data_IF_013332102225
#
_entry.id   IF_013332102225
#
_cell.length_a   1.000
_cell.length_b   1.000
_cell.length_c   1.000
_cell.angle_alpha   90.00
_cell.angle_beta   90.00
_cell.angle_gamma   90.00
#
_symmetry.space_group_name_H-M   'P 1'
#
loop_
_entity.id
_entity.type
_entity.pdbx_description
1 polymer ?
#
# COMPACT_ATOMS: atom_id res chain seq x y z
N UNK A 1 4.57 -52.45 -37.42
CA UNK A 1 3.69 -52.26 -35.87
C UNK A 1 4.65 -51.65 -34.84
N UNK A 2 4.71 -50.17 -35.11
CA UNK A 2 5.57 -49.86 -34.68
C UNK A 2 5.01 -49.50 -32.97
N UNK A 3 6.08 -49.87 -32.22
CA UNK A 3 5.78 -49.71 -30.57
C UNK A 3 5.82 -48.21 -30.21
N UNK A 4 4.52 -47.54 -30.38
CA UNK A 4 4.03 -46.56 -29.59
C UNK A 4 4.91 -46.54 -28.01
N UNK A 5 6.04 -46.16 -27.91
CA UNK A 5 7.15 -45.55 -26.83
C UNK A 5 6.14 -44.83 -26.17
N UNK A 6 5.31 -45.30 -25.26
CA UNK A 6 4.65 -44.87 -24.04
C UNK A 6 5.44 -43.78 -22.92
N UNK A 7 4.89 -42.41 -23.07
CA UNK A 7 6.09 -41.33 -22.32
C UNK A 7 5.86 -41.99 -20.83
N UNK A 8 7.30 -41.83 -20.89
CA UNK A 8 7.83 -42.47 -19.12
C UNK A 8 6.84 -42.00 -18.19
N UNK A 9 6.36 -42.17 -17.42
CA UNK A 9 5.47 -41.28 -16.38
C UNK A 9 6.66 -40.12 -15.68
N UNK A 10 6.43 -39.48 -15.39
CA UNK A 10 7.17 -38.47 -14.87
C UNK A 10 6.95 -38.66 -13.25
N UNK A 11 8.22 -39.50 -12.55
CA UNK A 11 7.88 -39.06 -11.30
C UNK A 11 8.75 -37.98 -10.88
N UNK A 12 8.01 -36.85 -9.47
CA UNK A 12 8.68 -36.32 -8.99
C UNK A 12 9.00 -36.60 -7.69
N UNK A 13 9.95 -36.61 -7.05
CA UNK A 13 10.70 -36.90 -5.64
C UNK A 13 9.83 -36.30 -4.74
N UNK A 14 9.66 -37.10 -3.83
CA UNK A 14 9.00 -36.04 -2.27
C UNK A 14 9.87 -35.33 -2.14
N UNK A 15 11.06 -35.09 -1.76
CA UNK A 15 11.79 -33.88 -1.16
C UNK A 15 11.38 -33.22 -2.18
N UNK A 16 11.58 -33.08 -3.47
CA UNK A 16 11.77 -31.50 -4.29
C UNK A 16 9.99 -31.18 -3.99
N UNK A 17 8.74 -32.03 -3.95
CA UNK A 17 7.64 -31.33 -3.38
C UNK A 17 7.85 -30.73 -2.03
N UNK A 18 8.46 -31.28 -0.61
CA UNK A 18 8.87 -30.91 0.66
C UNK A 18 9.27 -29.18 0.36
N UNK A 19 10.46 -29.25 -0.55
CA UNK A 19 11.19 -28.32 -0.88
C UNK A 19 10.11 -26.96 -1.17
N UNK A 20 9.49 -27.53 -2.19
CA UNK A 20 8.61 -26.53 -3.47
C UNK A 20 7.44 -25.90 -2.55
N UNK A 21 6.84 -26.48 -1.32
CA UNK A 21 5.87 -26.19 -0.46
C UNK A 21 6.02 -25.55 0.27
N UNK A 22 7.70 -26.07 1.09
CA UNK A 22 8.19 -24.78 1.94
C UNK A 22 8.57 -23.62 1.62
N UNK A 23 8.98 -23.42 0.36
CA UNK A 23 9.16 -22.69 0.00
C UNK A 23 8.10 -21.31 -0.25
N UNK A 24 6.78 -22.10 -0.92
CA UNK A 24 5.38 -21.01 -1.37
C UNK A 24 5.29 -20.87 0.14
N UNK A 25 5.35 -21.46 1.68
CA UNK A 25 5.03 -21.21 2.96
C UNK A 25 5.89 -20.14 3.33
N UNK A 26 6.90 -20.21 3.40
CA UNK A 26 8.03 -19.90 3.91
C UNK A 26 8.17 -18.01 3.09
N UNK A 27 7.77 -17.90 1.74
CA UNK A 27 7.48 -16.76 1.30
C UNK A 27 6.21 -15.99 1.77
N UNK A 28 5.07 -16.73 1.94
CA UNK A 28 3.62 -16.14 2.29
C UNK A 28 3.04 -16.12 0.87
N UNK A 29 3.41 -17.01 -0.09
CA UNK A 29 3.10 -16.47 -1.05
C UNK A 29 1.74 -17.84 -1.88
N UNK A 30 0.75 -17.58 -1.27
CA UNK A 30 -1.07 -18.21 -1.76
C UNK A 30 -0.61 -18.46 -3.04
N UNK A 31 -0.51 -17.74 -4.16
CA UNK A 31 -0.21 -18.09 -5.40
C UNK A 31 0.56 -18.99 -5.93
N UNK A 32 2.00 -18.78 -5.62
CA UNK A 32 2.34 -19.62 -5.67
C UNK A 32 2.01 -21.12 -4.97
N UNK A 33 1.66 -21.25 -3.57
CA UNK A 33 1.22 -22.64 -2.72
C UNK A 33 0.20 -22.69 -3.60
N UNK A 34 -1.16 -22.59 -3.96
CA UNK A 34 -1.74 -22.62 -5.55
C UNK A 34 -1.50 -23.52 -6.51
N UNK A 35 -0.73 -22.90 -6.91
CA UNK A 35 0.00 -23.23 -8.27
C UNK A 35 0.98 -24.56 -8.01
N UNK A 36 1.19 -24.70 -7.51
CA UNK A 36 1.88 -26.34 -7.12
C UNK A 36 0.57 -27.33 -6.87
N UNK A 37 -0.48 -26.91 -6.91
CA UNK A 37 -1.47 -28.00 -6.66
C UNK A 37 -2.77 -28.10 -8.09
N UNK A 38 -2.35 -27.06 -9.09
CA UNK A 38 -3.17 -26.63 -10.40
C UNK A 38 -2.83 -27.97 -11.08
N UNK A 39 -3.67 -28.41 -12.26
CA UNK A 39 -4.03 -29.65 -12.74
C UNK A 39 -2.43 -29.60 -14.21
N UNK A 40 -1.91 -28.49 -13.92
CA UNK A 40 -0.59 -28.26 -15.26
C UNK A 40 0.85 -27.69 -13.91
N UNK A 41 0.69 -27.81 -12.88
CA UNK A 41 1.09 -28.07 -11.88
C UNK A 41 2.80 -29.02 -12.56
N UNK A 42 4.01 -28.26 -12.30
CA UNK A 42 5.12 -29.04 -12.12
C UNK A 42 5.26 -29.57 -11.18
N UNK A 43 4.78 -30.19 -10.55
CA UNK A 43 4.59 -31.32 -9.45
C UNK A 43 3.85 -32.51 -9.70
N UNK A 44 2.90 -32.12 -10.44
CA UNK A 44 1.47 -33.37 -11.32
C UNK A 44 2.61 -34.47 -12.35
N UNK A 45 2.65 -35.84 -11.98
CA UNK A 45 3.36 -36.75 -12.98
C UNK A 45 2.28 -36.50 -14.48
N UNK A 46 0.94 -36.16 -14.60
CA UNK A 46 0.46 -36.27 -15.29
C UNK A 46 0.46 -34.38 -16.18
N UNK A 47 1.04 -33.92 -15.87
CA UNK A 47 1.62 -32.74 -16.47
C UNK A 47 3.05 -32.58 -17.39
N UNK A 48 2.85 -31.94 -18.53
CA UNK A 48 3.97 -31.73 -19.25
C UNK A 48 5.40 -31.30 -18.61
N UNK A 49 5.21 -30.05 -17.61
CA UNK A 49 5.61 -29.20 -16.68
C UNK A 49 6.78 -29.99 -16.07
N UNK A 50 7.86 -29.07 -16.08
CA UNK A 50 9.30 -29.66 -15.18
C UNK A 50 9.37 -29.05 -14.30
N UNK A 51 9.57 -29.30 -12.76
CA UNK A 51 9.95 -28.58 -12.11
C UNK A 51 11.31 -28.20 -11.97
N UNK A 52 12.59 -29.29 -12.11
CA UNK A 52 13.74 -28.95 -12.31
C UNK A 52 14.48 -27.68 -13.58
N UNK A 53 13.59 -27.69 -14.70
CA UNK A 53 13.41 -26.64 -15.42
C UNK A 53 14.06 -25.24 -14.96
N UNK A 54 14.76 -24.16 -15.60
CA UNK A 54 14.97 -23.01 -15.28
C UNK A 54 13.41 -21.94 -15.26
N UNK A 55 12.79 -22.71 -15.99
CA UNK A 55 11.11 -21.85 -15.82
C UNK A 55 10.99 -21.44 -14.33
N UNK A 56 10.73 -22.87 -13.99
CA UNK A 56 10.18 -22.69 -12.05
C UNK A 56 11.17 -22.74 -11.07
N UNK A 57 12.44 -22.37 -11.37
CA UNK A 57 13.99 -22.49 -10.48
C UNK A 57 13.44 -21.42 -8.88
N UNK A 58 12.69 -20.53 -9.50
CA UNK A 58 11.77 -19.52 -8.41
C UNK A 58 10.97 -20.40 -7.14
N UNK A 59 10.68 -21.63 -7.61
CA UNK A 59 9.67 -22.18 -6.57
C UNK A 59 10.51 -23.01 -5.90
N UNK A 60 11.49 -23.19 -6.24
CA UNK A 60 12.89 -24.24 -5.12
C UNK A 60 13.54 -23.37 -4.32
N UNK A 61 14.16 -23.55 -3.08
CA UNK A 61 14.77 -22.59 -2.49
C UNK A 61 16.62 -22.53 -3.07
N UNK A 62 17.08 -21.63 -2.86
CA UNK A 62 18.24 -21.65 -2.66
C UNK A 62 18.81 -21.89 -1.51
N UNK A 63 20.80 -22.03 -2.09
CA UNK A 63 21.49 -22.84 -0.49
C UNK A 63 20.94 -21.43 0.82
N UNK A 64 20.78 -20.44 0.37
CA UNK A 64 20.55 -19.12 1.20
C UNK A 64 19.36 -19.15 1.95
N UNK A 65 18.13 -19.97 1.43
CA UNK A 65 17.16 -19.59 2.10
C UNK A 65 16.52 -20.86 2.57
N UNK A 66 17.66 -22.06 2.40
CA UNK A 66 17.78 -23.54 3.15
C UNK A 66 17.95 -22.93 4.37
N UNK A 67 19.07 -22.36 4.71
CA UNK A 67 19.60 -21.72 5.97
C UNK A 67 18.63 -20.94 6.97
N UNK A 68 17.54 -20.32 6.40
CA UNK A 68 16.33 -19.57 7.03
C UNK A 68 15.85 -20.33 8.00
N UNK A 69 15.53 -19.58 9.29
CA UNK A 69 14.80 -20.38 10.51
C UNK A 69 13.65 -21.36 10.04
N UNK A 70 13.13 -19.51 8.84
CA UNK A 70 10.96 -19.73 9.07
C UNK A 70 11.05 -21.06 7.65
N UNK A 71 11.91 -21.22 6.71
CA UNK A 71 12.27 -22.75 5.80
C UNK A 71 12.10 -23.71 6.26
N UNK A 72 13.10 -24.03 7.45
CA UNK A 72 13.54 -25.24 8.27
C UNK A 72 12.33 -25.74 9.23
N UNK A 73 11.73 -24.33 9.70
CA UNK A 73 10.09 -25.10 10.42
C UNK A 73 9.04 -25.06 9.43
N UNK A 74 8.82 -24.37 8.22
CA UNK A 74 7.90 -24.67 7.11
C UNK A 74 8.48 -26.48 6.69
N UNK A 75 9.23 -26.64 6.29
CA UNK A 75 10.08 -27.88 5.85
C UNK A 75 9.60 -29.12 6.40
N UNK A 76 10.29 -28.79 7.86
CA UNK A 76 9.53 -29.70 9.09
C UNK A 76 8.09 -30.12 8.83
N UNK A 77 7.35 -29.13 9.00
CA UNK A 77 5.45 -28.97 8.89
C UNK A 77 5.18 -29.94 7.37
N UNK A 78 5.92 -29.62 6.51
CA UNK A 78 5.71 -30.24 5.30
C UNK A 78 6.03 -31.79 5.24
N UNK A 79 7.25 -31.84 5.67
CA UNK A 79 7.36 -33.49 6.31
C UNK A 79 7.16 -34.08 7.02
N UNK A 80 5.99 -33.75 7.55
CA UNK A 80 5.36 -34.79 8.45
C UNK A 80 4.42 -35.79 7.61
N UNK A 81 4.15 -36.81 8.41
CA UNK A 81 3.89 -38.32 7.33
C UNK A 81 2.36 -37.68 6.94
N UNK A 82 1.61 -37.64 7.82
CA UNK A 82 0.26 -37.19 7.91
C UNK A 82 -0.45 -35.71 6.30
N UNK A 83 0.56 -35.19 6.71
CA UNK A 83 0.90 -34.01 5.58
C UNK A 83 1.25 -34.58 4.21
N UNK A 84 2.74 -35.14 4.05
CA UNK A 84 2.73 -35.80 2.45
C UNK A 84 1.76 -36.73 2.36
N UNK A 85 1.32 -37.53 3.08
CA UNK A 85 0.28 -38.48 2.55
C UNK A 85 -1.08 -37.76 2.10
N UNK A 86 -1.55 -36.64 2.54
CA UNK A 86 -2.54 -35.74 2.14
C UNK A 86 -2.30 -34.87 0.63
N UNK A 87 -1.13 -34.47 0.77
CA UNK A 87 -0.41 -33.20 -0.50
C UNK A 87 -0.69 -34.45 -1.28
N UNK A 88 0.36 -35.85 -1.35
CA UNK A 88 0.04 -36.88 -2.25
C UNK A 88 -0.98 -37.38 -3.24
N UNK A 89 -1.97 -37.35 -1.90
CA UNK A 89 -3.53 -37.68 -2.52
C UNK A 89 -3.97 -36.71 -3.66
N UNK A 90 -4.08 -35.33 -2.66
CA UNK A 90 -4.65 -34.12 -3.98
C UNK A 90 -3.88 -33.83 -4.90
N UNK A 91 -2.27 -34.06 -5.25
CA UNK A 91 -1.82 -33.84 -6.57
C UNK A 91 -2.09 -35.23 -7.66
N UNK A 92 -2.60 -36.33 -6.90
CA UNK A 92 -3.39 -37.70 -7.86
C UNK A 92 -4.44 -37.46 -8.19
N UNK A 93 -5.18 -36.38 -7.56
CA UNK A 93 -6.81 -36.36 -7.46
C UNK A 93 -7.06 -35.27 -8.97
N UNK A 94 -7.96 -35.82 -9.64
CA UNK A 94 -8.68 -34.39 -10.50
C UNK A 94 -9.68 -33.79 -9.77
N UNK A 95 -9.54 -32.82 -10.22
CA UNK A 95 -10.38 -31.79 -9.95
C UNK A 95 -9.51 -30.79 -9.33
N UNK A 96 -10.40 -29.60 -8.40
CA UNK A 96 -9.95 -28.90 -6.95
C UNK A 96 -9.15 -29.14 -5.98
N UNK A 97 -8.24 -29.34 -5.69
CA UNK A 97 -7.50 -29.66 -4.60
C UNK A 97 -7.86 -28.45 -3.19
N UNK A 98 -7.75 -29.62 -2.10
CA UNK A 98 -8.24 -29.18 -0.88
C UNK A 98 -7.11 -29.14 -0.07
N UNK A 99 -6.40 -28.00 0.20
CA UNK A 99 -5.04 -27.50 0.50
C UNK A 99 -5.22 -27.98 1.69
N UNK A 100 -3.89 -28.55 2.83
CA UNK A 100 -4.07 -28.66 4.31
C UNK A 100 -4.21 -27.30 4.51
N UNK A 101 -5.15 -27.40 5.80
CA UNK A 101 -5.21 -26.25 6.67
C UNK A 101 -4.00 -25.67 7.45
N UNK A 102 -3.13 -26.64 7.78
CA UNK A 102 -1.96 -26.35 8.86
C UNK A 102 -0.54 -25.92 7.63
N UNK A 103 -0.39 -26.01 6.77
CA UNK A 103 0.53 -25.27 5.80
C UNK A 103 -0.28 -24.05 5.41
N UNK A 104 -1.58 -23.73 4.95
CA UNK A 104 -1.98 -22.51 4.90
C UNK A 104 -2.18 -21.41 5.91
N UNK A 105 -1.86 -21.95 7.44
CA UNK A 105 -1.71 -21.47 8.27
C UNK A 105 -0.92 -20.76 8.38
N UNK A 106 0.41 -21.87 8.57
CA UNK A 106 2.00 -21.41 8.30
C UNK A 106 2.15 -20.37 7.25
N UNK A 107 1.56 -20.49 6.27
CA UNK A 107 1.80 -19.67 5.00
C UNK A 107 1.26 -17.83 5.37
N UNK A 108 -0.19 -18.05 5.88
CA UNK A 108 -0.60 -17.02 6.15
C UNK A 108 0.31 -15.90 7.56
N UNK A 109 0.30 -16.42 7.80
CA UNK A 109 1.06 -15.87 9.08
C UNK A 109 2.77 -15.41 8.63
N UNK A 110 3.48 -16.33 7.84
CA UNK A 110 4.27 -15.61 6.89
C UNK A 110 4.12 -14.76 6.73
N UNK A 111 3.22 -14.88 5.59
CA UNK A 111 2.47 -13.91 4.85
C UNK A 111 2.62 -12.21 5.49
N UNK A 112 2.46 -12.37 6.44
CA UNK A 112 1.81 -11.12 7.96
C UNK A 112 3.34 -10.51 8.17
N UNK A 113 4.55 -11.42 8.65
CA UNK A 113 5.33 -11.46 8.61
C UNK A 113 6.00 -10.30 7.56
N UNK A 114 6.22 -10.90 6.24
CA UNK A 114 6.48 -10.64 5.21
C UNK A 114 5.97 -9.29 4.86
N UNK A 115 5.13 -8.69 5.40
CA UNK A 115 3.83 -7.68 5.07
C UNK A 115 3.38 -7.99 3.47
N UNK A 116 2.47 -9.27 3.69
CA UNK A 116 1.91 -9.37 2.46
C UNK A 116 0.58 -9.68 2.19
N UNK A 117 0.25 -8.77 2.77
CA UNK A 117 -1.52 -8.52 3.78
C UNK A 117 -2.53 -9.38 2.88
N UNK A 118 -2.39 -9.00 1.90
CA UNK A 118 -3.51 -9.34 0.58
C UNK A 118 -3.04 -11.50 0.21
N UNK A 119 -1.84 -12.05 0.53
CA UNK A 119 -1.74 -13.14 0.12
C UNK A 119 -2.22 -13.81 1.63
N UNK A 120 -2.12 -12.79 2.93
CA UNK A 120 -2.70 -13.55 4.30
C UNK A 120 -4.25 -13.74 4.20
N UNK A 121 -4.20 -12.87 3.66
CA UNK A 121 -6.18 -12.48 3.57
C UNK A 121 -6.81 -13.29 3.02
N UNK A 122 -6.40 -13.73 2.04
CA UNK A 122 -6.72 -14.95 1.39
C UNK A 122 -6.53 -15.89 1.71
N UNK A 123 -5.36 -16.23 2.29
CA UNK A 123 -5.27 -17.90 3.10
C UNK A 123 -6.11 -18.07 4.46
N UNK A 124 -6.69 -16.54 5.10
CA UNK A 124 -7.01 -16.61 6.17
C UNK A 124 -8.25 -17.39 5.69
N UNK A 125 -8.72 -16.36 4.34
CA UNK A 125 -10.52 -16.56 4.02
C UNK A 125 -10.59 -18.10 3.39
N UNK A 126 -9.94 -18.39 3.06
CA UNK A 126 -9.71 -20.27 2.48
C UNK A 126 -10.25 -20.72 3.77
N UNK A 127 -9.22 -20.54 4.91
CA UNK A 127 -9.09 -21.09 6.36
C UNK A 127 -10.85 -20.73 7.07
N UNK A 128 -11.38 -19.77 6.73
CA UNK A 128 -12.63 -18.81 7.11
C UNK A 128 -12.13 -18.56 8.83
N UNK A 129 -11.07 -17.73 8.76
CA UNK A 129 -10.99 -17.07 9.56
C UNK A 129 -10.12 -15.71 9.69
N UNK A 130 -10.36 -15.46 8.75
CA UNK A 130 -9.98 -13.59 8.39
C UNK A 130 -10.36 -12.96 9.81
N UNK A 131 -11.94 -12.94 9.62
CA UNK A 131 -12.30 -11.69 10.74
C UNK A 131 -11.91 -12.21 12.14
N UNK A 132 -11.85 -13.42 12.48
CA UNK A 132 -11.42 -13.62 14.00
C UNK A 132 -9.88 -13.18 13.74
N UNK A 133 -8.83 -13.35 12.94
CA UNK A 133 -7.39 -12.35 13.10
C UNK A 133 -7.37 -11.03 12.89
N UNK A 134 -8.58 -10.85 11.77
CA UNK A 134 -8.85 -9.43 12.05
C UNK A 134 -9.11 -8.59 13.62
N UNK A 135 -9.77 -9.19 14.26
CA UNK A 135 -10.31 -9.15 15.98
C UNK A 135 -9.12 -9.67 16.45
N UNK A 136 -8.18 -10.39 16.45
CA UNK A 136 -7.35 -10.53 17.13
C UNK A 136 -5.73 -9.27 17.00
N UNK A 137 -5.69 -9.01 15.79
CA UNK A 137 -4.84 -8.09 15.61
C UNK A 137 -5.28 -6.81 16.15
N UNK A 138 -6.45 -6.48 16.37
CA UNK A 138 -7.28 -5.21 16.35
C UNK A 138 -7.15 -5.42 17.69
N UNK A 139 -7.31 -6.47 18.72
CA UNK A 139 -7.61 -6.62 20.44
C UNK A 139 -5.73 -6.73 20.85
N UNK A 140 -4.42 -7.37 20.14
CA UNK A 140 -3.26 -6.89 19.76
C UNK A 140 -2.93 -5.28 19.88
N UNK A 141 -3.15 -4.60 18.73
CA UNK A 141 -3.14 -3.57 18.91
C UNK A 141 -3.43 -2.62 20.20
N UNK A 142 -4.84 -2.89 20.67
CA UNK A 142 -5.45 -2.12 21.94
C UNK A 142 -4.37 -2.65 23.28
N UNK A 143 -4.27 -3.90 23.02
CA UNK A 143 -3.28 -3.98 24.79
C UNK A 143 -1.56 -3.35 24.33
N UNK A 144 -0.97 -3.11 23.35
CA UNK A 144 0.23 -2.28 23.25
C UNK A 144 -0.21 -0.58 23.13
N UNK A 145 -1.56 -0.27 23.16
CA UNK A 145 -1.87 1.06 22.94
C UNK A 145 -1.94 1.55 24.79
N UNK A 146 -2.58 0.17 25.62
CA UNK A 146 -2.73 0.38 26.72
C UNK A 146 -1.32 0.36 27.29
N UNK A 147 -0.22 -0.12 26.83
CA UNK A 147 1.23 -0.10 27.58
C UNK A 147 2.21 0.79 26.50
N UNK A 148 1.36 2.04 26.07
CA UNK A 148 1.91 2.93 25.75
C UNK A 148 2.64 3.23 24.20
N UNK A 149 2.99 1.40 23.93
CA UNK A 149 3.47 1.15 22.71
C UNK A 149 2.83 1.78 21.37
N UNK A 150 2.86 2.51 20.92
CA UNK A 150 2.05 3.37 19.71
C UNK A 150 2.88 2.60 18.54
N UNK A 151 4.20 2.00 18.18
CA UNK A 151 4.53 1.43 17.13
C UNK A 151 4.39 0.48 17.06
N UNK A 152 3.89 -0.70 17.74
CA UNK A 152 3.46 -2.16 17.60
C UNK A 152 1.83 -2.09 17.72
N UNK A 153 0.86 -1.16 18.18
CA UNK A 153 -0.23 -0.83 17.97
C UNK A 153 -0.72 -0.36 16.72
N UNK A 154 0.17 0.52 16.01
CA UNK A 154 0.07 1.11 14.49
C UNK A 154 -0.06 0.07 13.55
N UNK A 155 1.33 -0.96 14.09
CA UNK A 155 1.31 -1.94 13.07
C UNK A 155 0.50 -3.23 12.90
N UNK A 156 -0.43 -3.49 14.27
CA UNK A 156 -1.23 -4.57 14.74
C UNK A 156 -2.51 -3.94 13.85
N UNK A 157 -3.24 -2.42 13.62
CA UNK A 157 -4.31 -1.92 12.94
C UNK A 157 -4.09 -1.99 11.95
N UNK A 158 -2.44 -1.95 10.97
CA UNK A 158 -2.20 -1.85 9.78
C UNK A 158 -2.70 -3.23 9.53
N UNK A 159 -2.36 -4.23 9.99
CA UNK A 159 -2.64 -5.70 9.45
C UNK A 159 -3.79 -5.95 9.78
N UNK A 160 -4.61 -5.93 10.65
CA UNK A 160 -6.10 -6.41 11.01
C UNK A 160 -7.16 -4.87 9.84
N UNK A 161 -6.40 -4.05 9.26
CA UNK A 161 -7.01 -2.95 8.08
C UNK A 161 -6.98 -3.87 7.02
N UNK A 162 -5.81 -4.01 6.83
CA UNK A 162 -5.15 -5.07 5.83
C UNK A 162 -5.64 -6.10 5.08
N UNK A 163 -6.33 -7.00 6.31
CA UNK A 163 -7.07 -8.37 6.40
C UNK A 163 -8.56 -8.09 5.85
N UNK A 164 -8.80 -6.87 5.46
CA UNK A 164 -10.53 -6.38 4.62
C UNK A 164 -10.25 -6.98 3.20
N UNK A 165 -11.40 -7.61 2.68
CA UNK A 165 -12.32 -8.34 2.18
C UNK A 165 -13.70 -7.59 0.89
N UNK A 166 -13.10 -7.18 -0.44
CA UNK A 166 -14.27 -7.11 -1.04
C UNK A 166 -14.81 -8.60 -1.90
N UNK A 167 -16.19 -8.82 -0.76
CA UNK A 167 -16.92 -9.71 -0.99
C UNK A 167 -18.23 -9.56 -2.63
N UNK A 168 -17.86 -7.76 -2.87
CA UNK A 168 -19.02 -7.49 -3.81
C UNK A 168 -17.67 -7.53 -5.27
N UNK A 169 -16.75 -7.94 -4.53
CA UNK A 169 -15.77 -7.77 -6.08
C UNK A 169 -15.75 -8.71 -7.35
N UNK A 170 -16.25 -8.85 -8.43
CA UNK A 170 -16.52 -9.55 -9.24
C UNK A 170 -15.32 -9.65 -10.12
N UNK A 171 -15.23 -10.99 -10.86
CA UNK A 171 -16.28 -12.13 -10.80
C UNK A 171 -16.16 -13.00 -9.57
N UNK A 172 -15.19 -12.50 -8.84
CA UNK A 172 -14.80 -13.36 -7.16
C UNK A 172 -14.27 -12.67 -6.30
N UNK A 173 -14.81 -12.93 -4.64
CA UNK A 173 -14.31 -11.49 -3.88
C UNK A 173 -12.96 -11.65 -3.82
N UNK A 174 -12.40 -10.40 -3.61
CA UNK A 174 -10.63 -10.64 -3.25
C UNK A 174 -10.73 -9.65 -2.25
N UNK A 175 -9.30 -9.71 -1.86
CA UNK A 175 -8.50 -8.71 -0.97
C UNK A 175 -9.03 -7.74 -1.28
N UNK A 176 -9.29 -6.51 -0.21
CA UNK A 176 -9.60 -5.11 -0.29
C UNK A 176 -8.32 -5.00 -0.22
N UNK A 177 -7.94 -3.88 -1.56
CA UNK A 177 -6.39 -2.73 -1.74
C UNK A 177 -6.86 -1.15 -1.33
N UNK A 178 -5.63 -0.75 -0.81
CA UNK A 178 -5.75 0.43 -0.51
C UNK A 178 -6.07 1.04 -1.89
N UNK A 179 -6.61 2.31 -2.42
CA UNK A 179 -7.34 2.80 -3.47
C UNK A 179 -6.37 4.20 -3.03
N UNK A 180 -5.38 4.73 -2.78
CA UNK A 180 -5.44 6.08 -2.25
C UNK A 180 -5.07 7.00 -3.22
N UNK A 181 -4.74 6.28 -4.46
CA UNK A 181 -4.60 7.43 -5.69
C UNK A 181 -6.12 7.65 -6.16
N UNK A 182 -7.08 6.76 -5.56
CA UNK A 182 -8.03 7.12 -6.18
C UNK A 182 -9.38 8.01 -5.02
N UNK A 183 -8.92 7.72 -3.72
CA UNK A 183 -9.26 8.37 -3.10
C UNK A 183 -8.93 9.84 -2.77
N UNK A 184 -7.46 9.93 -3.04
CA UNK A 184 -6.97 11.30 -3.19
C UNK A 184 -7.82 11.95 -3.81
N UNK A 185 -8.34 11.43 -5.33
CA UNK A 185 -8.95 12.56 -6.25
C UNK A 185 -10.77 12.93 -5.89
N UNK A 186 -10.60 12.00 -4.89
CA UNK A 186 -12.20 12.35 -3.73
C UNK A 186 -11.74 13.60 -3.22
N UNK A 187 -10.66 13.37 -2.31
CA UNK A 187 -10.37 14.49 -1.27
C UNK A 187 -9.81 15.88 -1.25
N UNK A 188 -9.28 15.92 -3.00
CA UNK A 188 -9.31 17.09 -3.86
C UNK A 188 -10.51 17.09 -4.53
N UNK A 189 -11.93 16.83 -4.99
CA UNK A 189 -12.51 16.87 -5.95
C UNK A 189 -12.99 18.10 -6.06
N UNK A 190 -13.44 18.98 -4.87
CA UNK A 190 -13.74 19.98 -4.62
C UNK A 190 -12.29 21.24 -4.43
N UNK A 191 -12.23 22.51 -5.57
CA UNK A 191 -11.16 23.53 -5.45
C UNK A 191 -11.50 23.97 -3.80
N UNK A 192 -10.49 24.40 -3.43
CA UNK A 192 -10.58 25.30 -1.60
C UNK A 192 -9.95 26.75 -2.18
N UNK A 193 -10.73 27.67 -2.23
CA UNK A 193 -10.58 29.24 -2.17
C UNK A 193 -10.22 29.67 -1.17
N UNK A 194 -10.49 29.33 -0.10
CA UNK A 194 -9.55 29.55 1.19
C UNK A 194 -8.88 28.86 1.91
N UNK A 195 -7.46 29.51 2.25
CA UNK A 195 -6.82 28.61 2.65
C UNK A 195 -6.92 27.54 4.00
N UNK A 196 -7.57 28.09 4.66
CA UNK A 196 -8.54 27.20 6.14
C UNK A 196 -9.39 26.26 5.87
N UNK A 197 -9.64 26.28 4.10
CA UNK A 197 -10.45 24.85 3.59
C UNK A 197 -9.44 23.78 3.05
N UNK A 198 -8.45 23.91 2.98
CA UNK A 198 -7.20 22.96 2.76
C UNK A 198 -7.51 22.15 3.98
N UNK A 199 -7.15 20.96 3.76
CA UNK A 199 -6.90 19.74 4.50
C UNK A 199 -5.95 19.91 5.69
N UNK A 200 -4.30 20.13 5.01
CA UNK A 200 -3.18 20.39 5.93
C UNK A 200 -3.46 21.91 7.12
N UNK A 201 -4.47 22.72 6.56
CA UNK A 201 -4.73 23.69 7.12
C UNK A 201 -6.14 23.51 8.33
N UNK A 202 -7.24 22.31 8.39
CA UNK A 202 -8.14 22.74 9.14
C UNK A 202 -7.70 22.01 10.72
N UNK A 203 -8.89 22.79 11.33
CA UNK A 203 -8.55 22.25 12.91
C UNK A 203 -8.12 21.02 13.20
N UNK A 204 -7.31 20.91 14.30
CA UNK A 204 -5.86 19.11 14.56
C UNK A 204 -7.24 18.28 14.23
N UNK A 205 -8.34 18.20 15.36
CA UNK A 205 -9.72 16.95 14.99
C UNK A 205 -10.17 16.64 13.67
N UNK A 206 -10.18 17.94 12.91
CA UNK A 206 -11.02 17.72 11.76
C UNK A 206 -9.94 16.68 10.34
N UNK A 207 -8.63 17.81 10.82
CA UNK A 207 -7.31 16.58 10.13
C UNK A 207 -7.37 15.13 10.30
N UNK A 208 -6.96 15.25 11.75
CA UNK A 208 -6.68 14.06 12.57
C UNK A 208 -8.32 12.28 12.08
N UNK A 209 -8.88 13.29 11.73
CA UNK A 209 -10.58 12.31 11.39
C UNK A 209 -10.44 12.36 9.63
N UNK A 210 -10.13 13.27 9.33
CA UNK A 210 -9.58 13.30 8.05
C UNK A 210 -8.49 12.25 7.76
N UNK A 211 -7.35 11.91 8.40
CA UNK A 211 -6.35 11.85 8.25
C UNK A 211 -6.73 9.98 8.50
N UNK A 212 -7.12 10.03 9.52
CA UNK A 212 -7.63 7.94 9.59
C UNK A 212 -8.44 7.82 8.54
N UNK A 213 -9.89 8.42 7.94
CA UNK A 213 -10.70 8.02 7.23
C UNK A 213 -10.02 7.93 5.52
N UNK A 214 -9.09 8.60 5.81
CA UNK A 214 -7.96 8.03 4.29
C UNK A 214 -7.15 7.24 4.63
N UNK A 215 -6.44 7.12 5.43
CA UNK A 215 -4.90 6.11 6.13
C UNK A 215 -5.82 4.43 6.15
N UNK A 216 -7.22 4.90 6.38
CA UNK A 216 -7.49 3.36 6.58
C UNK A 216 -8.29 3.51 5.92
N UNK A 217 -8.48 1.87 4.91
CA UNK A 217 -9.78 1.24 4.20
C UNK A 217 -10.82 1.30 4.42
N UNK A 218 -11.49 1.20 5.57
CA UNK A 218 -12.68 1.12 6.25
C UNK A 218 -12.95 2.12 7.01
N UNK A 219 -13.82 2.99 7.25
CA UNK A 219 -14.59 4.39 8.45
C UNK A 219 -14.71 3.60 9.97
N UNK A 220 -15.11 1.96 9.79
CA UNK A 220 -15.05 1.72 10.97
C UNK A 220 -13.94 1.36 11.80
N UNK A 221 -12.67 0.79 10.81
CA UNK A 221 -11.31 1.05 11.38
C UNK A 221 -10.65 2.40 11.78
N UNK A 222 -10.81 3.22 11.06
CA UNK A 222 -10.40 4.78 11.85
C UNK A 222 -11.60 4.65 13.03
N UNK A 223 -12.67 4.82 13.07
CA UNK A 223 -13.58 4.85 14.06
C UNK A 223 -12.90 4.26 15.39
N UNK A 224 -12.17 3.19 15.14
CA UNK A 224 -11.56 2.91 16.70
C UNK A 224 -10.86 3.88 17.36
N UNK A 225 -9.81 4.58 16.20
CA UNK A 225 -9.09 5.23 16.86
C UNK A 225 -9.42 6.97 17.16
N UNK A 226 -10.19 7.41 16.13
CA UNK A 226 -11.17 8.57 16.31
C UNK A 226 -11.69 9.19 17.54
N UNK A 227 -11.96 7.95 18.39
CA UNK A 227 -12.64 8.18 19.50
C UNK A 227 -11.86 8.02 20.79
N UNK A 228 -10.55 8.03 20.48
CA UNK A 228 -9.59 7.93 21.50
C UNK A 228 -9.39 9.82 22.24
N UNK A 229 -8.37 10.15 22.73
CA UNK A 229 -7.80 10.95 23.29
C UNK A 229 -6.86 11.69 22.51
N UNK A 230 -6.59 13.39 22.40
CA UNK A 230 -5.69 13.75 21.76
C UNK A 230 -4.04 13.07 21.24
N UNK A 231 -3.76 12.72 22.83
CA UNK A 231 -2.37 12.53 23.46
C UNK A 231 -1.87 11.23 22.60
N UNK A 232 -3.02 10.32 22.10
CA UNK A 232 -2.99 9.01 21.24
C UNK A 232 -3.10 9.03 19.81
N UNK A 233 -4.35 9.93 19.45
CA UNK A 233 -4.93 10.29 18.36
C UNK A 233 -2.77 10.72 17.07
N UNK A 234 -2.77 11.47 17.74
CA UNK A 234 -1.88 12.50 17.18
C UNK A 234 -0.28 11.81 16.85
N UNK A 235 0.06 10.70 18.26
CA UNK A 235 1.49 10.01 17.96
C UNK A 235 1.24 8.85 17.25
N UNK A 236 -0.35 8.39 17.11
CA UNK A 236 -0.45 6.90 16.26
C UNK A 236 -0.27 7.40 14.79
N UNK A 237 -1.09 8.81 14.47
CA UNK A 237 -1.40 9.47 12.86
C UNK A 237 -0.04 9.23 12.23
N UNK A 238 1.16 10.10 13.32
CA UNK A 238 2.55 10.25 12.68
C UNK A 238 3.08 8.75 12.51
N UNK A 239 2.86 7.80 13.27
CA UNK A 239 3.49 6.93 13.04
C UNK A 239 3.30 5.48 12.46
N UNK A 240 1.48 6.03 11.87
CA UNK A 240 1.02 4.88 10.62
C UNK A 240 1.30 6.05 9.67
N UNK A 241 1.28 6.80 9.29
CA UNK A 241 2.16 7.82 8.29
C UNK A 241 3.46 7.35 7.80
N UNK A 242 4.16 6.96 9.16
CA UNK A 242 5.82 6.36 8.79
C UNK A 242 5.98 5.11 7.94
N UNK A 243 5.32 4.24 8.95
CA UNK A 243 5.16 2.64 8.30
C UNK A 243 4.52 2.80 7.04
N UNK A 244 3.41 3.73 6.78
CA UNK A 244 2.58 3.37 5.66
C UNK A 244 3.78 3.98 4.68
N UNK A 245 4.14 4.98 4.27
CA UNK A 245 4.88 5.87 3.13
C UNK A 245 6.44 5.31 4.26
N UNK A 246 7.91 4.19 3.76
CA UNK A 246 8.75 4.42 4.37
C UNK A 246 9.25 5.10 3.46
N UNK A 247 9.36 6.25 2.91
CA UNK A 247 10.05 6.50 1.95
C UNK A 247 9.43 8.20 2.36
N UNK A 248 9.04 8.43 3.14
CA UNK A 248 7.98 9.90 3.82
C UNK A 248 9.31 11.15 3.70
N UNK A 249 11.00 10.43 4.25
CA UNK A 249 12.03 11.49 4.48
C UNK A 249 12.19 11.79 3.48
N UNK A 250 12.09 11.08 2.17
CA UNK A 250 12.25 11.67 0.15
C UNK A 250 10.47 12.83 0.17
N UNK A 251 9.90 12.27 0.48
CA UNK A 251 8.68 13.26 0.15
C UNK A 251 8.85 14.84 1.04
N UNK A 252 9.75 14.49 1.94
CA UNK A 252 10.03 16.08 2.62
C UNK A 252 11.28 16.59 2.25
N UNK A 253 12.26 15.50 1.68
CA UNK A 253 13.08 16.67 0.79
C UNK A 253 12.77 17.37 -0.34
N UNK A 254 12.06 16.44 -1.50
CA UNK A 254 11.34 17.27 -2.30
C UNK A 254 10.48 18.49 -2.13
N UNK A 255 9.68 18.57 -0.84
CA UNK A 255 9.30 19.80 -0.52
C UNK A 255 10.06 20.73 0.19
N UNK A 256 10.99 20.20 0.13
CA UNK A 256 12.05 21.40 0.60
C UNK A 256 12.48 21.90 -0.53
N UNK A 257 13.09 20.96 -1.62
CA UNK A 257 13.22 21.63 -3.17
C UNK A 257 11.88 22.49 -3.83
N UNK A 258 10.63 22.72 -3.51
CA UNK A 258 9.78 23.07 -4.52
C UNK A 258 9.61 24.33 -3.76
N UNK A 259 10.12 24.69 -2.45
CA UNK A 259 9.83 26.13 -1.48
C UNK A 259 10.02 27.12 -2.10
N UNK A 260 11.23 27.44 -3.12
CA UNK A 260 11.96 28.77 -3.78
C UNK A 260 10.83 28.92 -4.74
N UNK A 261 10.53 28.15 -5.54
CA UNK A 261 9.47 28.06 -6.81
C UNK A 261 8.26 28.70 -6.31
N UNK A 262 7.95 27.85 -4.61
CA UNK A 262 6.47 28.47 -4.40
C UNK A 262 6.61 29.96 -4.19
N UNK A 263 7.86 30.45 -3.50
CA UNK A 263 7.57 31.56 -2.89
C UNK A 263 7.79 32.27 -4.10
N UNK A 264 8.47 32.19 -4.91
CA UNK A 264 8.47 33.12 -6.85
C UNK A 264 7.13 32.92 -6.85
N UNK A 265 6.33 31.89 -7.27
CA UNK A 265 4.67 31.46 -7.19
C UNK A 265 4.01 32.60 -6.65
N UNK A 266 4.25 32.61 -5.57
CA UNK A 266 3.30 33.43 -4.41
C UNK A 266 3.40 34.77 -5.04
N UNK A 267 4.78 35.16 -4.93
CA UNK A 267 5.39 36.81 -4.97
C UNK A 267 4.81 37.10 -6.65
N UNK A 268 4.48 36.50 -7.46
CA UNK A 268 3.89 36.77 -9.01
C UNK A 268 2.34 36.60 -8.97
N UNK A 269 1.57 35.61 -8.02
CA UNK A 269 0.42 36.07 -7.96
C UNK A 269 -0.21 37.28 -7.30
N UNK A 270 0.62 37.43 -6.13
CA UNK A 270 0.74 38.67 -5.35
C UNK A 270 0.37 39.85 -6.34
N UNK A 271 1.56 39.96 -7.05
CA UNK A 271 2.08 41.61 -7.73
C UNK A 271 1.05 41.36 -9.12
N UNK A 272 0.36 40.57 -9.26
CA UNK A 272 -0.77 39.95 -10.46
C UNK A 272 -2.14 40.53 -9.82
N UNK A 273 -2.67 40.06 -8.70
CA UNK A 273 -3.99 40.78 -7.51
C UNK A 273 -3.78 42.39 -7.92
N UNK A 274 -2.41 42.49 -7.31
CA UNK A 274 -2.28 44.35 -7.00
C UNK A 274 -1.84 44.99 -8.60
N UNK A 275 -1.64 44.48 -9.34
CA UNK A 275 -1.61 45.33 -10.54
C UNK A 275 -2.99 45.13 -11.30
N UNK A 276 -4.06 44.30 -11.59
CA UNK A 276 -5.36 44.15 -11.61
C UNK A 276 -6.56 45.28 -10.56
N UNK A 277 -6.29 44.77 -9.49
CA UNK A 277 -6.86 45.99 -8.54
C UNK A 277 -6.56 47.77 -8.79
N UNK A 278 -5.38 47.96 -9.29
CA UNK A 278 -4.51 48.95 -9.62
C UNK A 278 -5.00 49.38 -11.44
N UNK A 279 -5.28 48.44 -11.76
CA UNK A 279 -6.41 48.93 -13.19
C UNK A 279 -4.94 48.77 -14.35
N UNK A 280 -3.96 48.14 -14.25
CA UNK A 280 -2.86 47.99 -15.20
C UNK A 280 -3.01 46.77 -15.91
N UNK A 281 -3.50 46.12 -15.59
CA UNK A 281 -3.93 45.04 -16.11
C UNK A 281 -5.07 44.27 -16.06
N UNK A 282 -5.82 43.93 -17.27
CA UNK A 282 -7.38 43.68 -17.30
C UNK A 282 -7.48 41.67 -16.57
N UNK A 283 -8.35 41.60 -15.92
CA UNK A 283 -8.69 40.13 -15.31
C UNK A 283 -8.65 39.53 -16.68
N UNK A 284 -8.83 39.55 -17.61
CA UNK A 284 -9.08 38.82 -19.12
C UNK A 284 -7.47 38.50 -19.32
N UNK A 285 -6.26 39.36 -18.97
CA UNK A 285 -4.73 39.17 -19.22
C UNK A 285 -4.26 38.51 -18.08
N UNK A 286 -4.66 38.05 -17.51
CA UNK A 286 -4.31 36.77 -15.96
C UNK A 286 -2.75 35.98 -16.45
N UNK A 287 -3.05 35.68 -17.23
CA UNK A 287 -2.20 34.51 -18.09
C UNK A 287 -0.54 35.08 -19.03
N UNK A 288 -1.02 36.25 -19.24
CA UNK A 288 0.02 37.14 -19.98
C UNK A 288 1.22 37.39 -19.06
N UNK A 289 2.35 37.29 -19.98
CA UNK A 289 3.49 36.96 -19.30
C UNK A 289 3.65 36.13 -17.87
N UNK A 290 3.01 35.06 -17.60
CA UNK A 290 2.65 34.27 -17.08
C UNK A 290 3.53 32.87 -17.29
N UNK A 291 4.74 32.74 -16.72
CA UNK A 291 5.79 31.05 -16.67
C UNK A 291 5.39 30.14 -16.42
N UNK A 292 3.97 29.76 -16.76
CA UNK A 292 3.13 28.36 -16.36
C UNK A 292 3.73 27.36 -16.38
N UNK A 293 4.87 27.04 -17.58
CA UNK A 293 5.81 25.63 -17.44
C UNK A 293 6.54 26.23 -16.34
N UNK A 294 6.84 26.78 -15.71
CA UNK A 294 7.98 27.04 -14.71
C UNK A 294 7.66 26.49 -13.50
N UNK A 295 5.95 27.34 -13.34
CA UNK A 295 5.65 26.51 -12.16
C UNK A 295 4.95 25.05 -12.05
N UNK A 296 4.68 24.72 -13.33
CA UNK A 296 4.33 23.19 -13.90
C UNK A 296 5.67 22.18 -12.63
N UNK A 297 6.87 22.55 -12.33
CA UNK A 297 7.78 22.50 -12.01
C UNK A 297 7.47 21.75 -10.64
N UNK A 298 6.46 22.88 -9.86
CA UNK A 298 6.34 22.39 -8.81
C UNK A 298 6.08 21.07 -8.33
N UNK A 299 4.87 20.82 -9.23
CA UNK A 299 4.49 19.58 -9.15
C UNK A 299 5.28 18.20 -9.57
N UNK A 300 6.43 18.80 -10.81
CA UNK A 300 7.16 17.61 -11.45
C UNK A 300 8.17 16.96 -9.84
N UNK A 301 8.60 18.00 -9.25
CA UNK A 301 9.69 18.17 -8.39
C UNK A 301 9.41 17.41 -7.05
N UNK A 302 8.26 17.34 -6.53
CA UNK A 302 7.14 17.03 -6.09
C UNK A 302 6.93 15.49 -6.16
N UNK A 303 6.64 14.98 -7.17
CA UNK A 303 6.65 13.67 -7.84
C UNK A 303 8.12 12.95 -7.83
N UNK A 304 9.32 14.03 -8.34
CA UNK A 304 10.46 13.77 -8.49
C UNK A 304 10.53 13.16 -9.96
N UNK A 305 9.70 13.44 -10.93
CA UNK A 305 9.56 12.86 -12.03
C UNK A 305 8.72 13.59 -13.17
N UNK A 306 8.70 13.85 -14.22
CA UNK A 306 7.95 14.86 -15.10
C UNK A 306 6.77 13.28 -15.52
N UNK A 307 5.43 13.91 -15.68
CA UNK A 307 4.57 13.16 -16.79
C UNK A 307 4.19 13.97 -17.69
N UNK A 308 3.92 12.77 -18.47
CA UNK A 308 3.63 13.06 -20.21
C UNK A 308 2.26 14.33 -20.17
N UNK A 309 1.25 14.05 -19.22
CA UNK A 309 -0.02 14.57 -18.83
C UNK A 309 0.54 15.72 -17.63
N UNK A 310 -0.36 16.45 -17.52
CA UNK A 310 0.59 18.18 -17.33
C UNK A 310 -0.88 18.35 -15.98
N UNK A 311 -2.03 17.62 -15.66
CA UNK A 311 -2.77 18.19 -15.04
C UNK A 311 -3.23 17.36 -13.97
N UNK A 312 -3.18 18.47 -13.19
CA UNK A 312 -2.88 18.39 -11.67
C UNK A 312 -3.49 16.97 -11.21
N UNK A 313 -4.60 16.27 -11.19
CA UNK A 313 -5.10 14.95 -10.96
C UNK A 313 -4.22 13.82 -11.56
N UNK A 314 -3.56 14.20 -12.29
CA UNK A 314 -2.28 12.55 -12.82
C UNK A 314 -1.30 12.60 -11.94
N UNK A 315 -1.21 13.96 -11.69
CA UNK A 315 0.34 14.16 -10.55
C UNK A 315 -0.17 13.82 -9.30
N UNK A 316 -1.40 14.51 -8.73
CA UNK A 316 -2.04 13.79 -7.33
C UNK A 316 -2.08 12.08 -7.49
N UNK A 317 -2.81 11.85 -8.51
CA UNK A 317 -3.12 9.72 -8.55
C UNK A 317 -1.59 9.77 -8.20
N UNK A 318 -0.89 9.96 -8.98
CA UNK A 318 0.93 9.50 -8.95
C UNK A 318 1.45 9.56 -7.48
N UNK A 319 1.18 10.71 -7.00
CA UNK A 319 2.19 11.23 -5.64
C UNK A 319 1.55 10.25 -4.62
N UNK A 320 -0.13 10.49 -4.52
CA UNK A 320 -0.72 9.50 -3.72
C UNK A 320 -0.64 7.76 -3.54
N UNK A 321 -0.41 7.40 -4.80
CA UNK A 321 0.47 6.01 -5.08
C UNK A 321 1.42 5.60 -4.89
N UNK A 322 2.90 6.80 -4.66
CA UNK A 322 3.81 6.68 -4.12
C UNK A 322 3.72 7.03 -2.70
N UNK A 323 3.15 7.90 -2.38
CA UNK A 323 3.41 8.77 -1.18
C UNK A 323 1.92 8.87 -0.39
N UNK A 324 1.40 7.52 -0.19
CA UNK A 324 0.05 8.05 0.23
C UNK A 324 -0.56 8.86 0.94
N UNK A 325 -0.05 9.17 2.17
CA UNK A 325 0.11 10.30 2.98
C UNK A 325 -0.19 11.82 2.43
N UNK A 326 1.02 11.84 1.70
CA UNK A 326 1.16 13.01 0.99
C UNK A 326 -0.15 13.70 0.87
N UNK A 327 -1.31 13.36 0.38
CA UNK A 327 -2.48 13.69 -0.24
C UNK A 327 -3.58 14.40 1.17
N UNK A 328 -2.89 14.58 2.38
CA UNK A 328 -2.93 15.07 3.23
C UNK A 328 -2.49 16.58 3.89
N UNK A 329 -1.45 17.00 3.19
CA UNK A 329 -0.57 17.98 3.07
C UNK A 329 -0.30 18.72 1.93
N UNK A 330 -0.90 19.13 0.33
CA UNK A 330 -0.79 18.85 -0.48
C UNK A 330 -1.99 19.59 -0.58
N UNK A 331 -2.78 20.53 -1.36
CA UNK A 331 -4.08 21.26 -2.30
C UNK A 331 -3.69 21.67 -3.86
N UNK A 332 -4.70 21.82 -4.21
CA UNK A 332 -4.59 22.45 -6.09
C UNK A 332 -4.41 24.04 -5.58
N UNK A 333 -3.97 24.17 -6.80
CA UNK A 333 -3.48 25.94 -6.64
C UNK A 333 -3.68 26.03 -7.92
N UNK A 334 -4.91 27.06 -8.51
CA UNK A 334 -4.59 27.94 -9.95
C UNK A 334 -3.43 28.56 -9.82
N UNK A 335 -2.75 28.31 -10.88
CA UNK A 335 -1.11 28.85 -11.60
C UNK A 335 -1.73 30.11 -12.78
N UNK A 336 -2.78 29.62 -13.32
CA UNK A 336 -3.21 30.27 -14.58
C UNK A 336 -5.32 30.31 -14.38
N UNK A 337 -5.64 30.82 -15.48
CA UNK A 337 -7.10 30.67 -16.10
C UNK A 337 -7.53 29.35 -15.71
N UNK A 338 -6.26 28.35 -16.49
CA UNK A 338 -7.19 26.83 -16.77
C UNK A 338 -6.54 26.21 -16.29
N UNK A 339 -5.23 26.86 -16.17
CA UNK A 339 -3.89 25.29 -15.43
C UNK A 339 -4.12 25.42 -13.73
N UNK A 340 -4.19 24.63 -13.17
CA UNK A 340 -3.84 23.99 -11.68
C UNK A 340 -2.92 22.96 -11.30
N UNK A 341 -2.02 23.16 -10.49
CA UNK A 341 -1.42 21.94 -9.95
C UNK A 341 -1.53 21.66 -8.71
N UNK A 342 -0.61 20.70 -8.10
CA UNK A 342 -0.65 20.69 -6.55
C UNK A 342 0.64 21.13 -6.15
N UNK A 343 0.27 21.59 -4.81
CA UNK A 343 1.32 22.30 -3.85
C UNK A 343 1.20 21.82 -2.59
N UNK A 344 2.15 22.09 -1.84
CA UNK A 344 2.78 21.97 -0.39
C UNK A 344 1.47 22.81 0.11
N UNK A 345 0.92 22.31 1.06
CA UNK A 345 -0.14 23.41 2.51
C UNK A 345 -0.28 22.46 3.30
N UNK A 346 -0.03 23.19 4.59
CA UNK A 346 -0.02 22.86 5.76
C UNK A 346 0.11 23.87 6.86
N UNK A 347 -0.38 23.84 8.04
CA UNK A 347 -0.39 24.81 9.35
C UNK A 347 1.00 24.45 9.86
N UNK A 348 2.07 24.57 9.73
CA UNK A 348 3.21 24.50 10.48
C UNK A 348 3.23 24.37 11.66
N UNK A 349 2.11 25.07 12.70
CA UNK A 349 1.94 25.11 13.81
C UNK A 349 0.99 23.25 14.37
N UNK A 350 0.60 23.00 13.21
CA UNK A 350 -0.49 21.55 13.56
C UNK A 350 0.71 20.81 14.02
N UNK A 351 0.63 19.82 15.52
CA UNK A 351 1.43 19.50 16.17
C UNK A 351 1.86 17.72 15.36
N UNK A 352 1.08 17.62 13.87
CA UNK A 352 1.77 15.97 13.36
C UNK A 352 2.80 16.76 12.58
N UNK A 353 2.55 17.88 11.88
CA UNK A 353 3.55 18.22 10.95
C UNK A 353 4.96 18.63 11.79
N UNK A 354 4.88 19.07 12.89
CA UNK A 354 6.45 19.30 13.64
C UNK A 354 6.75 18.14 13.80
N UNK A 355 5.97 16.89 13.87
CA UNK A 355 6.36 15.68 14.62
C UNK A 355 6.95 15.03 13.30
N UNK A 356 6.21 15.30 12.22
CA UNK A 356 6.66 14.38 10.41
C UNK A 356 7.94 15.73 10.42
N UNK A 357 8.43 16.45 10.95
CA UNK A 357 9.29 17.31 10.21
C UNK A 357 9.58 18.15 8.83
N UNK A 358 8.14 18.37 9.13
CA UNK A 358 7.92 18.95 7.49
C UNK A 358 7.98 20.68 7.61
N UNK A 359 8.93 21.00 6.71
CA UNK A 359 9.25 22.34 6.70
C UNK A 359 8.10 23.51 6.71
N UNK A 360 8.84 24.87 7.12
CA UNK A 360 8.08 25.95 7.18
C UNK A 360 7.70 25.97 5.82
N UNK A 361 6.22 26.32 5.33
CA UNK A 361 5.74 27.02 4.02
C UNK A 361 5.98 28.69 3.34
N UNK A 362 6.14 29.14 2.89
CA UNK A 362 5.90 30.09 2.49
C UNK A 362 4.58 31.07 2.48
N UNK A 363 4.29 31.95 3.36
CA UNK A 363 3.05 32.76 3.79
C UNK A 363 2.67 33.22 2.33
N UNK A 364 1.31 33.46 1.78
CA UNK A 364 1.13 34.55 0.62
C UNK A 364 0.15 35.41 1.92
N UNK A 365 0.87 36.76 2.39
CA UNK A 365 0.97 37.99 2.64
C UNK A 365 -0.13 38.74 1.70
#
# INVERSE_FOLDING_TARGET
MASKNLPSEKVVEQEIIDLALAKAITDGDIVNFRFLFLPYSPLREDSTEDIESIKYSYLLPTEEEEQNPLFKKALELVSRKDIREHVQKELHKKGPAQLPSDLLLELADNAVRHEKFTSASQAYELLRIRHRMQDLFFEQGEKELAKKNIPLAVRSYRIASALEYDYSAFPEPLPAVPRYHDQALILHAEYKNKWNECIGNLPLESFLKIGFNYLFLLPEHAGKITVKPLEIQIPFLVELIRQTDPEWEKFIQRIKQVIPLMEELYHEIKTRIEHIADGQIWEDEWDEGLNTEKYLAISEQLLGRKLNQKDWWAYLRELSYKHPPSALFIARQMIGKEQEIIIPRYNPENPIIQKLSLPPLPHIS
#
